data_IF_947567177361
#
_entry.id   IF_947567177361
#
_cell.length_a   1.000
_cell.length_b   1.000
_cell.length_c   1.000
_cell.angle_alpha   90.00
_cell.angle_beta   90.00
_cell.angle_gamma   90.00
#
_symmetry.space_group_name_H-M   'P 1'
#
loop_
_entity.id
_entity.type
_entity.pdbx_description
1 polymer ?
#
# COMPACT_ATOMS: atom_id res chain seq x y z
N UNK A 1 2.69 24.67 16.15
CA UNK A 1 2.41 23.31 16.42
C UNK A 1 2.60 22.42 15.31
N UNK A 2 3.64 21.61 15.05
CA UNK A 2 4.26 21.23 13.72
C UNK A 2 3.72 19.87 14.49
N UNK A 3 2.42 18.86 13.71
CA UNK A 3 1.85 17.58 13.73
C UNK A 3 3.01 17.01 13.66
N UNK A 4 3.14 15.80 14.31
CA UNK A 4 3.95 14.39 14.05
C UNK A 4 3.68 13.84 12.60
N UNK A 5 4.38 13.78 11.53
CA UNK A 5 4.53 12.93 10.53
C UNK A 5 4.42 11.79 10.74
N UNK A 6 3.17 11.71 10.92
CA UNK A 6 2.76 10.17 11.41
C UNK A 6 3.41 9.54 9.68
N UNK A 7 3.74 7.92 9.97
CA UNK A 7 4.74 7.41 8.67
C UNK A 7 3.28 7.44 7.70
N UNK A 8 3.99 7.97 6.53
CA UNK A 8 2.82 8.44 5.85
C UNK A 8 1.88 7.00 5.18
N UNK A 9 0.22 7.86 5.19
CA UNK A 9 -0.79 6.49 5.01
C UNK A 9 -0.24 5.27 4.20
N UNK A 10 0.67 6.30 2.92
CA UNK A 10 1.19 5.03 1.83
C UNK A 10 1.95 3.95 2.35
N UNK A 11 2.94 4.32 3.58
CA UNK A 11 4.07 3.25 3.99
C UNK A 11 3.39 2.43 5.09
N UNK A 12 2.41 2.72 5.15
CA UNK A 12 1.36 2.00 6.29
C UNK A 12 0.79 0.84 5.73
N UNK A 13 -0.28 1.58 4.05
CA UNK A 13 -0.77 0.58 3.55
C UNK A 13 -0.27 -0.25 2.61
N UNK A 14 1.30 -0.45 2.38
CA UNK A 14 2.27 -1.07 1.98
C UNK A 14 2.78 -1.95 2.96
N UNK A 15 2.85 -1.54 3.81
CA UNK A 15 3.11 -2.76 5.23
C UNK A 15 2.34 -3.35 5.26
N UNK A 16 0.93 -2.76 5.34
CA UNK A 16 -0.09 -3.76 5.89
C UNK A 16 -0.79 -4.57 4.76
N UNK A 17 -0.58 -4.47 2.98
CA UNK A 17 -0.76 -5.54 2.10
C UNK A 17 0.03 -6.43 2.02
N UNK A 18 1.58 -5.58 1.99
CA UNK A 18 2.61 -6.97 2.13
C UNK A 18 2.52 -7.97 2.96
N UNK A 19 1.95 -7.82 4.38
CA UNK A 19 1.54 -8.71 5.36
C UNK A 19 0.43 -9.62 5.38
N UNK A 20 -1.03 -9.01 4.67
CA UNK A 20 -1.82 -9.03 4.13
C UNK A 20 -2.26 -9.67 2.32
N UNK A 21 -0.99 -10.09 1.93
CA UNK A 21 -1.25 -10.23 0.57
C UNK A 21 -1.96 -11.08 -0.03
N UNK A 22 -1.81 -12.24 0.82
CA UNK A 22 -2.89 -13.56 0.43
C UNK A 22 -4.23 -13.51 0.99
N UNK A 23 -4.57 -13.06 1.92
CA UNK A 23 -5.60 -12.38 2.89
C UNK A 23 -6.57 -11.16 2.68
N UNK A 24 -6.40 -10.34 2.07
CA UNK A 24 -6.89 -8.98 1.95
C UNK A 24 -7.72 -9.11 0.25
N UNK A 25 -9.07 -8.19 0.66
CA UNK A 25 -10.16 -8.64 0.01
C UNK A 25 -9.85 -8.19 -1.09
N UNK A 26 -10.45 -8.83 -2.23
CA UNK A 26 -10.51 -8.60 -3.60
C UNK A 26 -11.86 -8.32 -4.43
N UNK A 27 -11.42 -6.98 -5.46
CA UNK A 27 -10.01 -6.77 -5.86
C UNK A 27 -9.18 -5.72 -5.01
N UNK A 28 -8.07 -6.41 -5.13
CA UNK A 28 -6.90 -4.96 -4.10
C UNK A 28 -7.34 -3.47 -4.55
N UNK A 29 -7.13 -2.89 -5.18
CA UNK A 29 -7.52 -1.57 -5.70
C UNK A 29 -8.58 -0.84 -5.20
N UNK A 30 -9.88 -1.19 -5.05
CA UNK A 30 -10.75 -0.85 -3.83
C UNK A 30 -10.45 -1.08 -2.76
N UNK A 31 -10.33 -2.07 -2.20
CA UNK A 31 -10.17 -2.35 -0.67
C UNK A 31 -8.77 -1.55 0.00
N UNK A 32 -7.78 -1.36 -0.96
CA UNK A 32 -6.66 0.01 -0.75
C UNK A 32 -7.58 0.80 -0.75
N UNK A 33 -8.08 1.75 -1.36
CA UNK A 33 -8.60 2.89 -1.71
C UNK A 33 -9.67 2.86 -0.29
N UNK A 34 -10.67 1.63 0.10
CA UNK A 34 -11.60 2.08 1.47
C UNK A 34 -10.97 2.35 2.56
N UNK A 35 -9.49 1.12 2.07
CA UNK A 35 -8.83 1.07 3.74
C UNK A 35 -8.24 2.27 4.70
N UNK A 36 -7.57 3.25 3.33
CA UNK A 36 -6.78 4.09 3.37
C UNK A 36 -6.88 5.47 3.00
N UNK A 37 -8.13 5.37 2.43
CA UNK A 37 -8.73 6.66 1.89
C UNK A 37 -7.55 7.46 0.66
N UNK A 38 -7.30 6.52 -0.04
CA UNK A 38 -5.99 7.05 -0.75
C UNK A 38 -6.61 7.10 -2.39
N UNK A 39 -6.18 8.08 -3.39
CA UNK A 39 -6.43 8.17 -4.54
C UNK A 39 -6.59 6.55 -5.69
N UNK A 40 -6.77 6.83 -6.46
CA UNK A 40 -6.95 5.37 -7.51
C UNK A 40 -5.03 5.49 -7.57
N UNK A 41 -4.69 6.13 -8.03
CA UNK A 41 -3.09 6.35 -8.36
C UNK A 41 -2.31 6.02 -7.31
N UNK A 42 -2.73 6.51 -6.52
CA UNK A 42 -1.76 6.28 -4.99
C UNK A 42 -1.90 4.55 -4.52
N UNK A 43 -3.06 4.38 -4.90
CA UNK A 43 -3.45 2.58 -4.73
C UNK A 43 -2.49 1.61 -5.09
N UNK A 44 -2.74 2.29 -7.01
CA UNK A 44 -2.03 1.75 -7.57
C UNK A 44 -0.36 1.52 -7.53
N UNK A 45 0.28 2.61 -6.97
CA UNK A 45 1.78 2.46 -6.58
C UNK A 45 1.56 1.64 -5.08
N UNK A 46 0.86 2.17 -4.15
CA UNK A 46 0.87 0.80 -2.69
C UNK A 46 0.79 -0.58 -3.55
N UNK A 47 0.29 -1.00 -3.90
CA UNK A 47 -0.19 -2.27 -4.82
C UNK A 47 0.81 -2.74 -5.55
N UNK A 48 1.70 -1.80 -6.34
CA UNK A 48 3.37 -2.20 -6.92
C UNK A 48 4.42 -2.34 -5.91
N UNK A 49 4.22 -1.74 -5.12
CA UNK A 49 5.51 -1.41 -4.20
C UNK A 49 5.06 -2.55 -3.01
N UNK A 50 4.09 -3.33 -2.58
CA UNK A 50 3.49 -4.43 -1.85
C UNK A 50 4.20 -5.46 -2.62
N UNK A 51 3.63 -5.99 -3.85
CA UNK A 51 3.89 -6.89 -4.55
C UNK A 51 4.96 -7.81 -4.79
N UNK A 52 4.81 -8.88 -4.01
CA UNK A 52 5.90 -9.98 -3.91
C UNK A 52 6.97 -10.41 -5.20
N UNK A 53 6.15 -10.01 -6.74
CA UNK A 53 7.10 -10.17 -8.12
C UNK A 53 7.26 -8.71 -8.12
N UNK A 54 7.82 -8.17 -6.95
CA UNK A 54 8.34 -6.97 -7.61
C UNK A 54 10.34 -7.48 -7.27
N UNK A 55 10.53 -8.44 -7.64
CA UNK A 55 11.96 -8.95 -7.76
C UNK A 55 12.86 -7.31 -7.66
N UNK A 56 13.77 -7.39 -6.58
CA UNK A 56 14.50 -6.35 -5.98
C UNK A 56 15.50 -6.12 -8.01
N UNK A 57 15.41 -5.29 -8.36
CA UNK A 57 16.21 -4.81 -9.28
C UNK A 57 17.28 -4.61 -9.07
N UNK A 58 18.12 -5.55 -8.86
CA UNK A 58 19.38 -6.07 -8.48
C UNK A 58 19.91 -4.74 -9.54
N UNK A 59 21.08 -4.09 -9.05
CA UNK A 59 21.74 -2.50 -9.19
C UNK A 59 22.55 -3.82 -10.00
#
# INVERSE_FOLDING_TARGET
MTAPLLPSDHASAVAWLRENWTTAERPLIPAIRRRFDVGPIEAVQILREASPHRKERSP
#
